data_IF_690259527588
#
_entry.id   IF_690259527588
#
_cell.length_a   1.000
_cell.length_b   1.000
_cell.length_c   1.000
_cell.angle_alpha   90.00
_cell.angle_beta   90.00
_cell.angle_gamma   90.00
#
_symmetry.space_group_name_H-M   'P 1'
#
loop_
_entity.id
_entity.type
_entity.pdbx_description
1 polymer ?
#
# COMPACT_ATOMS: atom_id res chain seq x y z
N UNK A 1 4.73 -14.37 16.50
CA UNK A 1 4.14 -15.31 15.18
C UNK A 1 5.97 -15.47 13.95
N UNK A 2 6.34 -16.30 13.74
CA UNK A 2 7.64 -16.35 13.20
C UNK A 2 7.61 -15.38 12.24
N UNK A 3 8.95 -14.68 12.24
CA UNK A 3 9.36 -13.81 10.95
C UNK A 3 10.55 -14.14 9.99
N UNK A 4 10.48 -13.74 8.92
CA UNK A 4 11.44 -13.79 7.81
C UNK A 4 11.94 -12.74 7.57
N UNK A 5 13.31 -12.90 7.22
CA UNK A 5 14.19 -11.42 6.19
C UNK A 5 13.98 -11.70 4.80
N UNK A 6 13.99 -10.30 4.23
CA UNK A 6 13.73 -9.92 3.08
C UNK A 6 14.87 -9.86 2.67
N UNK A 7 15.70 -10.38 2.49
CA UNK A 7 17.55 -10.87 1.99
C UNK A 7 17.96 -9.70 2.58
N UNK A 8 19.02 -9.31 2.17
CA UNK A 8 20.26 -8.35 2.82
C UNK A 8 19.15 -6.53 3.14
N UNK A 9 17.99 -6.58 3.10
CA UNK A 9 17.43 -5.62 3.31
C UNK A 9 17.20 -4.78 4.50
N UNK A 10 17.36 -5.61 5.75
CA UNK A 10 17.08 -5.53 6.74
C UNK A 10 15.53 -5.82 7.58
N UNK A 11 14.85 -5.70 6.67
CA UNK A 11 13.18 -5.68 6.72
C UNK A 11 12.77 -6.92 7.12
N UNK A 12 12.22 -7.24 8.12
CA UNK A 12 11.59 -8.49 8.41
C UNK A 12 10.44 -8.56 8.69
N UNK A 13 9.80 -9.77 8.04
CA UNK A 13 8.07 -9.52 8.18
C UNK A 13 7.56 -10.63 8.40
N UNK A 14 6.25 -10.72 9.04
CA UNK A 14 5.82 -12.13 9.39
C UNK A 14 5.06 -12.70 8.18
N UNK A 15 4.57 -14.33 8.34
CA UNK A 15 4.66 -15.38 7.65
C UNK A 15 3.39 -14.89 6.74
N UNK A 16 2.39 -14.18 7.30
CA UNK A 16 1.34 -13.90 6.82
C UNK A 16 1.11 -12.06 7.04
N UNK A 17 0.90 -11.47 5.97
CA UNK A 17 0.98 -10.40 5.74
C UNK A 17 -0.97 -10.08 6.16
N UNK A 18 -1.23 -8.81 6.22
CA UNK A 18 -2.78 -7.96 6.55
C UNK A 18 -2.73 -7.25 4.56
N UNK A 19 -3.50 -7.82 4.30
CA UNK A 19 -3.83 -7.08 2.45
C UNK A 19 -5.33 -6.44 2.85
N UNK A 20 -5.56 -5.55 2.30
CA UNK A 20 -6.08 -4.11 2.39
C UNK A 20 -6.81 -3.78 1.44
N UNK A 21 -7.15 -5.02 0.24
CA UNK A 21 -7.86 -4.15 -1.07
C UNK A 21 -9.10 -4.28 -1.09
N UNK A 22 -10.30 -5.22 -0.10
CA UNK A 22 -11.61 -5.17 0.26
C UNK A 22 -11.57 -3.93 1.50
N UNK A 23 -10.68 -3.48 2.10
CA UNK A 23 -10.68 -2.72 3.06
C UNK A 23 -11.69 -1.27 2.93
N UNK A 24 -11.52 -0.74 2.05
CA UNK A 24 -12.09 0.79 1.36
C UNK A 24 -13.83 0.23 1.05
N UNK A 25 -14.33 -1.36 1.19
CA UNK A 25 -15.38 -1.29 0.70
C UNK A 25 -15.84 -1.50 -0.78
N UNK A 26 -15.71 -2.44 -1.34
CA UNK A 26 -16.13 -2.96 -2.73
C UNK A 26 -16.85 -4.07 -3.16
N UNK A 27 -18.35 -3.70 -2.49
CA UNK A 27 -19.61 -4.44 -2.32
C UNK A 27 -19.34 -5.47 -4.04
N UNK A 28 -19.31 -4.78 -5.07
CA UNK A 28 -19.33 -5.45 -6.40
C UNK A 28 -18.41 -6.54 -6.77
N UNK A 29 -16.89 -6.38 -6.02
CA UNK A 29 -15.63 -7.02 -6.47
C UNK A 29 -15.73 -8.12 -5.21
N UNK A 30 -16.52 -7.90 -4.12
CA UNK A 30 -15.90 -9.03 -2.70
C UNK A 30 -17.32 -9.70 -2.28
N UNK A 31 -18.99 -9.06 -2.51
CA UNK A 31 -19.92 -9.48 -2.65
C UNK A 31 -20.07 -9.00 -0.99
N UNK A 32 -19.80 -8.19 -0.38
CA UNK A 32 -20.22 -7.39 0.72
C UNK A 32 -19.18 -6.45 1.29
N UNK A 33 -20.51 -5.56 2.14
CA UNK A 33 -19.66 -3.47 2.38
C UNK A 33 -18.85 -4.09 3.72
N UNK A 34 -17.69 -3.14 3.40
CA UNK A 34 -17.03 -2.67 4.70
C UNK A 34 -17.29 -1.33 5.38
N UNK A 35 -18.00 -1.48 6.00
CA UNK A 35 -18.60 -0.07 7.09
C UNK A 35 -17.39 0.19 7.65
N UNK A 36 -17.13 2.00 7.40
CA UNK A 36 -15.99 2.46 7.59
C UNK A 36 -15.60 2.12 9.50
N UNK A 37 -16.82 2.02 10.35
CA UNK A 37 -16.72 1.83 11.81
C UNK A 37 -15.52 0.25 11.76
N UNK A 38 -16.18 -0.73 10.59
CA UNK A 38 -15.50 -2.17 10.97
C UNK A 38 -14.07 -1.88 10.32
N UNK A 39 -13.81 -0.99 9.45
CA UNK A 39 -12.46 -1.13 8.85
C UNK A 39 -11.40 -0.17 9.89
N UNK A 40 -11.64 0.53 10.54
CA UNK A 40 -11.55 0.89 12.13
C UNK A 40 -10.83 0.21 13.12
N UNK A 41 -12.08 -0.25 13.31
CA UNK A 41 -11.62 -1.53 14.32
C UNK A 41 -10.58 -3.19 14.07
N UNK A 42 -10.82 -3.19 12.80
CA UNK A 42 -10.05 -4.34 12.12
C UNK A 42 -8.37 -3.62 11.97
N UNK A 43 -8.14 -2.45 11.72
CA UNK A 43 -7.20 -1.91 11.73
C UNK A 43 -6.48 -1.44 12.97
N UNK A 44 -7.19 -1.42 13.95
CA UNK A 44 -6.93 -1.20 15.46
C UNK A 44 -6.38 -2.89 16.13
N UNK A 45 -7.07 -3.54 15.40
CA UNK A 45 -7.02 -5.06 16.11
C UNK A 45 -5.43 -5.19 14.96
N UNK A 46 -5.80 -4.80 14.04
CA UNK A 46 -4.16 -5.23 13.37
C UNK A 46 -2.94 -4.84 14.04
N UNK A 47 -3.32 -3.30 14.27
CA UNK A 47 -2.29 -2.93 15.40
C UNK A 47 -1.55 -3.40 16.69
N UNK A 48 -2.54 -4.35 17.34
CA UNK A 48 -2.26 -5.09 18.10
C UNK A 48 -1.91 -6.45 18.27
N UNK A 49 -1.82 -6.95 16.69
CA UNK A 49 -2.11 -8.29 16.47
C UNK A 49 -0.38 -8.64 16.26
N UNK A 50 -0.42 -10.39 16.06
CA UNK A 50 0.87 -10.44 15.52
C UNK A 50 1.61 -10.54 14.05
N UNK A 51 0.95 -10.21 13.46
CA UNK A 51 0.97 -9.90 12.18
C UNK A 51 1.58 -8.32 11.85
N UNK A 52 2.87 -8.39 11.28
CA UNK A 52 3.51 -6.90 11.11
C UNK A 52 3.55 -6.38 9.53
N UNK A 53 3.27 -7.23 8.70
CA UNK A 53 2.94 -6.28 7.26
C UNK A 53 1.35 -6.25 7.07
N UNK A 54 1.28 -4.85 6.86
CA UNK A 54 0.58 -4.53 5.85
C UNK A 54 0.31 -4.20 4.45
N UNK A 55 0.02 -4.26 3.79
CA UNK A 55 -0.14 -4.07 2.19
C UNK A 55 -1.52 -3.55 1.74
N UNK A 56 -1.38 -2.57 1.21
CA UNK A 56 -2.17 -1.84 0.35
C UNK A 56 -1.42 -0.99 -1.13
N UNK A 57 -2.62 -0.04 -1.61
CA UNK A 57 -2.52 0.48 -2.74
C UNK A 57 -3.31 1.74 -2.54
N UNK A 58 -2.83 2.59 -3.71
CA UNK A 58 -3.51 3.80 -3.57
C UNK A 58 -5.05 3.61 -4.73
N UNK A 59 -5.18 2.31 -5.54
CA UNK A 59 -5.90 2.21 -5.94
C UNK A 59 -7.05 1.25 -5.92
N UNK A 60 -6.69 0.82 -4.56
CA UNK A 60 -7.50 0.30 -3.98
C UNK A 60 -9.27 0.97 -3.14
N UNK A 61 -10.34 0.54 -4.07
CA UNK A 61 -11.46 1.26 -3.72
C UNK A 61 -11.29 2.60 -3.84
N UNK A 62 -10.79 2.76 -5.01
CA UNK A 62 -10.42 4.43 -5.67
C UNK A 62 -9.69 5.23 -4.39
N UNK A 63 -8.36 4.67 -3.31
CA UNK A 63 -7.97 5.27 -2.44
C UNK A 63 -8.75 5.81 -1.44
N UNK A 64 -9.83 4.58 -0.91
CA UNK A 64 -10.57 4.59 -0.03
C UNK A 64 -10.06 3.53 1.30
N UNK A 65 -9.05 2.41 0.43
CA UNK A 65 -8.23 1.51 1.56
C UNK A 65 -7.20 2.28 2.27
N UNK A 66 -6.52 3.36 1.54
CA UNK A 66 -5.41 4.24 2.05
C UNK A 66 -6.23 5.56 2.96
N UNK A 67 -6.92 5.93 2.76
CA UNK A 67 -7.44 6.93 3.53
C UNK A 67 -7.68 6.43 4.89
N UNK A 68 -8.63 5.09 4.99
CA UNK A 68 -9.03 4.55 6.25
C UNK A 68 -7.77 4.05 7.04
N UNK A 69 -6.80 3.85 6.33
CA UNK A 69 -5.55 3.03 7.11
C UNK A 69 -4.67 4.35 7.62
N UNK A 70 -4.90 5.43 6.94
CA UNK A 70 -4.26 6.75 7.14
C UNK A 70 -5.03 7.54 8.78
N UNK A 71 -6.31 7.36 8.76
CA UNK A 71 -7.35 7.47 9.56
C UNK A 71 -6.46 7.11 10.72
N UNK A 72 -6.62 5.52 11.10
CA UNK A 72 -6.06 4.68 11.96
C UNK A 72 -4.58 4.94 12.13
N UNK A 73 -3.95 5.20 11.16
CA UNK A 73 -2.71 5.61 11.49
C UNK A 73 -2.77 6.87 12.51
N UNK A 74 -3.35 7.60 12.49
CA UNK A 74 -3.45 9.09 12.52
C UNK A 74 -3.80 8.81 14.33
N UNK A 75 -5.37 7.76 14.54
CA UNK A 75 -5.52 7.73 15.73
C UNK A 75 -4.75 7.20 16.77
N UNK A 76 -3.69 5.88 16.03
CA UNK A 76 -2.58 5.46 16.51
C UNK A 76 -1.17 6.11 17.00
N UNK A 77 -1.66 7.66 16.95
CA UNK A 77 -0.37 8.67 16.64
C UNK A 77 0.87 8.26 15.80
N UNK A 78 0.67 7.74 14.72
CA UNK A 78 1.90 7.22 13.88
C UNK A 78 1.81 5.60 13.64
N UNK A 79 2.48 5.58 13.04
CA UNK A 79 2.62 4.08 12.13
C UNK A 79 3.52 3.23 13.39
N UNK A 80 3.05 1.92 13.74
CA UNK A 80 3.57 1.27 15.09
C UNK A 80 4.96 0.89 14.42
N UNK A 81 6.24 0.94 15.32
CA UNK A 81 7.35 0.55 15.83
C UNK A 81 7.53 -0.60 15.13
N UNK A 82 8.47 -1.60 14.26
CA UNK A 82 8.66 -2.91 13.82
C UNK A 82 7.57 -3.54 12.88
N UNK A 83 6.27 -2.32 12.54
CA UNK A 83 5.39 -2.62 11.94
C UNK A 83 5.97 -2.40 9.70
N UNK A 84 6.02 -3.61 9.23
CA UNK A 84 6.08 -2.74 8.16
C UNK A 84 5.04 -2.23 7.12
N UNK A 85 5.36 -1.14 6.32
CA UNK A 85 4.13 -0.44 5.24
C UNK A 85 4.41 -0.77 4.32
N UNK A 86 3.64 -1.38 3.46
CA UNK A 86 3.28 -1.54 1.87
C UNK A 86 2.50 -0.69 1.46
N UNK A 87 3.04 0.14 -0.14
CA UNK A 87 2.29 0.43 -0.87
C UNK A 87 2.93 0.29 -2.24
N UNK A 88 1.62 0.29 -3.73
CA UNK A 88 1.87 0.23 -4.90
C UNK A 88 2.39 1.45 -5.27
N UNK A 89 2.83 1.76 -6.43
CA UNK A 89 3.05 2.60 -7.86
C UNK A 89 1.69 2.40 -8.52
N UNK A 90 0.61 2.95 -8.52
CA UNK A 90 -0.38 3.31 -9.81
C UNK A 90 -0.24 3.95 -10.72
N UNK A 91 -0.89 3.23 -11.92
CA UNK A 91 -0.90 3.93 -13.43
C UNK A 91 -1.84 5.15 -12.81
N UNK A 92 -1.96 6.18 -14.17
CA UNK A 92 -3.06 6.90 -13.90
C UNK A 92 -4.33 6.32 -14.99
N UNK A 93 -5.43 6.28 -13.91
CA UNK A 93 -6.68 4.91 -14.30
C UNK A 93 -7.35 5.79 -15.21
N UNK A 94 -7.21 7.14 -15.36
CA UNK A 94 -8.36 7.35 -17.20
C UNK A 94 -7.13 6.97 -18.07
N UNK A 95 -5.98 7.79 -18.01
CA UNK A 95 -4.83 7.75 -19.24
C UNK A 95 -4.57 6.18 -19.60
N UNK A 96 -4.34 5.65 -18.27
CA UNK A 96 -3.09 4.27 -18.38
C UNK A 96 -1.91 4.10 -18.40
N UNK A 97 -1.65 5.39 -18.46
CA UNK A 97 -0.11 6.03 -18.56
C UNK A 97 0.35 5.67 -17.29
N UNK A 98 2.22 5.08 -17.24
CA UNK A 98 2.76 5.43 -15.77
C UNK A 98 4.05 5.37 -16.58
N UNK A 99 4.37 6.82 -16.37
CA UNK A 99 5.92 7.42 -16.56
C UNK A 99 6.53 8.12 -15.10
N UNK A 100 7.86 8.62 -15.35
CA UNK A 100 8.41 9.52 -14.25
C UNK A 100 7.71 10.31 -13.89
N UNK A 101 7.12 10.85 -14.31
CA UNK A 101 5.76 11.97 -13.53
C UNK A 101 4.91 11.51 -12.83
N UNK A 102 3.60 10.39 -13.52
CA UNK A 102 2.39 9.79 -12.68
C UNK A 102 3.50 8.27 -10.85
N UNK A 103 4.66 8.22 -11.78
CA UNK A 103 5.61 7.19 -10.57
C UNK A 103 5.60 8.18 -9.18
N UNK A 104 5.65 8.99 -9.22
CA UNK A 104 6.18 9.81 -8.32
C UNK A 104 5.04 10.87 -7.95
N UNK A 105 4.17 11.15 -8.66
CA UNK A 105 2.62 11.76 -8.00
C UNK A 105 1.76 10.00 -7.29
N UNK A 106 2.41 9.28 -7.59
CA UNK A 106 1.69 7.45 -6.77
C UNK A 106 1.91 7.60 -5.67
N UNK A 107 3.24 8.17 -5.32
CA UNK A 107 3.64 7.31 -4.16
C UNK A 107 3.68 8.85 -3.18
N UNK A 108 3.86 10.29 -3.75
CA UNK A 108 3.74 11.13 -2.91
C UNK A 108 1.88 11.25 -2.35
N UNK A 109 1.12 11.27 -3.11
CA UNK A 109 -0.65 11.23 -3.02
C UNK A 109 -0.60 9.32 -2.08
N UNK A 110 0.09 8.60 -2.18
CA UNK A 110 -0.25 7.53 -1.09
C UNK A 110 0.63 7.92 0.18
N UNK A 111 1.55 8.81 0.13
CA UNK A 111 2.04 9.14 1.61
C UNK A 111 1.44 10.10 2.49
N UNK A 112 1.07 10.96 1.34
CA UNK A 112 -0.36 12.23 2.06
C UNK A 112 -1.58 11.64 2.44
N UNK A 113 -2.25 10.57 1.79
CA UNK A 113 -3.21 9.91 2.19
C UNK A 113 -3.24 9.08 3.14
N UNK A 114 -1.79 7.92 3.49
CA UNK A 114 -1.60 7.25 4.79
C UNK A 114 -1.05 8.02 5.84
N UNK A 115 -0.83 9.53 5.57
CA UNK A 115 -0.33 10.63 6.70
C UNK A 115 0.77 9.94 7.27
N UNK A 116 2.09 9.39 6.42
CA UNK A 116 3.52 8.96 7.00
C UNK A 116 4.62 9.65 6.06
N UNK A 117 5.68 9.49 6.41
CA UNK A 117 6.89 10.22 5.60
C UNK A 117 7.42 9.16 4.93
N UNK A 118 7.17 8.10 4.78
CA UNK A 118 8.13 6.80 4.24
C UNK A 118 6.82 5.79 4.19
N UNK A 119 7.24 4.79 3.14
CA UNK A 119 6.85 2.92 3.16
C UNK A 119 8.23 1.91 3.47
N UNK A 120 7.84 0.88 3.79
CA UNK A 120 9.20 0.14 4.60
C UNK A 120 9.02 -0.42 2.47
N UNK A 121 7.93 -1.09 1.65
CA UNK A 121 8.24 -1.53 0.69
C UNK A 121 7.07 -1.16 -0.29
N UNK A 122 7.56 -0.83 -1.30
CA UNK A 122 6.64 -0.37 -2.77
C UNK A 122 7.28 -1.06 -4.07
N UNK A 123 5.67 -1.46 -4.48
CA UNK A 123 5.70 -2.30 -5.67
C UNK A 123 5.35 -1.46 -6.63
N UNK A 124 5.63 -2.28 -7.95
CA UNK A 124 4.77 -1.60 -9.16
C UNK A 124 3.63 -2.31 -9.13
N UNK A 125 2.36 -1.74 -9.14
CA UNK A 125 1.15 -2.42 -9.41
C UNK A 125 0.93 -2.81 -11.16
N UNK A 126 0.38 -3.94 -10.64
CA UNK A 126 -0.35 -4.60 -12.15
C UNK A 126 0.71 -4.18 -13.38
N UNK A 127 2.12 -4.62 -13.53
CA UNK A 127 2.96 -4.54 -14.47
C UNK A 127 2.67 -5.35 -15.70
N UNK A 128 1.77 -6.10 -15.70
CA UNK A 128 0.94 -6.84 -17.27
C UNK A 128 -0.14 -5.76 -17.83
N UNK A 129 -0.26 -4.62 -17.54
CA UNK A 129 -1.02 -3.61 -18.06
C UNK A 129 -0.05 -2.59 -18.70
N UNK A 130 1.47 -2.86 -18.94
CA UNK A 130 2.41 -1.94 -19.40
C UNK A 130 2.66 -2.77 -21.23
N UNK A 131 2.50 -2.33 -21.73
CA UNK A 131 3.34 -2.86 -23.23
C UNK A 131 4.03 -3.36 -23.57
N UNK A 132 5.28 -3.14 -22.73
CA UNK A 132 6.71 -3.08 -22.80
C UNK A 132 6.76 -2.69 -21.54
N UNK A 133 7.31 -4.10 -20.62
CA UNK A 133 8.15 -3.73 -19.52
C UNK A 133 9.57 -3.70 -19.68
N UNK A 134 9.95 -3.00 -20.65
CA UNK A 134 11.30 -2.21 -20.63
C UNK A 134 11.07 -0.63 -20.45
N UNK A 135 9.81 -0.64 -20.76
CA UNK A 135 9.66 0.86 -20.43
C UNK A 135 9.38 1.24 -19.14
N UNK A 136 9.20 0.43 -18.24
CA UNK A 136 9.20 0.30 -16.66
C UNK A 136 10.70 0.10 -15.99
N UNK A 137 11.56 -0.32 -16.73
CA UNK A 137 12.94 -0.55 -16.23
C UNK A 137 13.96 0.32 -16.93
N UNK A 138 13.40 1.15 -17.75
CA UNK A 138 14.30 2.41 -18.40
C UNK A 138 14.77 3.21 -17.26
N UNK A 139 16.37 3.60 -17.13
CA UNK A 139 16.56 4.74 -16.26
C UNK A 139 15.96 5.75 -15.85
N UNK A 140 14.86 6.23 -16.58
CA UNK A 140 14.05 7.54 -16.63
C UNK A 140 13.07 7.46 -15.52
N UNK A 141 12.84 6.15 -15.08
CA UNK A 141 11.34 5.74 -14.16
C UNK A 141 12.36 5.52 -13.02
N UNK A 142 13.70 5.51 -12.54
CA UNK A 142 14.44 5.29 -11.61
C UNK A 142 13.29 4.86 -10.01
N UNK A 143 12.88 3.77 -9.66
CA UNK A 143 12.29 3.55 -8.76
C UNK A 143 13.23 2.98 -7.76
N UNK A 144 14.29 3.37 -7.68
CA UNK A 144 15.38 2.67 -6.98
C UNK A 144 16.15 4.28 -6.18
N UNK A 145 15.41 5.39 -6.27
CA UNK A 145 15.40 6.90 -6.15
C UNK A 145 14.54 7.72 -5.37
N UNK A 146 13.70 6.89 -4.95
CA UNK A 146 12.43 7.52 -4.35
C UNK A 146 12.52 7.85 -2.76
#
# INVERSE_FOLDING_TARGET
MKKNKIKDTGVEVTELSFGTSSLGSMPDTYGYEVPEQRAQEMLKRFFQGPVNMLDTSRNYAMGESEKRIGIAIKENKGWPENFILSTKIDRNMDTLVLDKKRTRESIEESLKTLNVDSVDILFLHDPEYVKDLNDITKKDLSLIHI
#
